data_IF_209938987278
#
_entry.id   IF_209938987278
#
_cell.length_a   1.000
_cell.length_b   1.000
_cell.length_c   1.000
_cell.angle_alpha   90.00
_cell.angle_beta   90.00
_cell.angle_gamma   90.00
#
_symmetry.space_group_name_H-M   'P 1'
#
loop_
_entity.id
_entity.type
_entity.pdbx_description
1 polymer ?
#
# COMPACT_ATOMS: atom_id res chain seq x y z
N UNK A 1 2.98 8.79 -27.69
CA UNK A 1 3.92 7.97 -28.53
C UNK A 1 5.23 7.56 -27.47
N UNK A 2 6.12 6.68 -27.62
CA UNK A 2 7.50 6.54 -27.00
C UNK A 2 8.36 6.70 -27.82
N UNK A 3 9.46 7.81 -27.11
CA UNK A 3 10.37 8.29 -27.72
C UNK A 3 11.26 7.61 -28.14
N UNK A 4 11.82 7.79 -29.28
CA UNK A 4 13.22 6.67 -29.92
C UNK A 4 14.28 6.75 -28.80
N UNK A 5 14.73 5.81 -28.71
CA UNK A 5 16.06 4.92 -27.45
C UNK A 5 15.70 5.13 -26.71
N UNK A 6 14.27 5.13 -25.81
CA UNK A 6 13.94 5.44 -24.51
C UNK A 6 14.25 3.73 -24.23
N UNK A 7 14.73 3.80 -23.22
CA UNK A 7 14.57 2.52 -22.40
C UNK A 7 13.78 1.66 -21.05
N UNK A 8 12.87 1.04 -22.04
CA UNK A 8 11.70 0.47 -21.02
C UNK A 8 12.45 0.08 -19.40
N UNK A 9 11.37 -0.12 -18.26
CA UNK A 9 11.48 -0.96 -17.06
C UNK A 9 11.25 -2.36 -17.41
N UNK A 10 11.54 -3.52 -16.81
CA UNK A 10 10.82 -4.36 -16.49
C UNK A 10 9.88 -4.79 -15.41
N UNK A 11 8.80 -4.90 -15.42
CA UNK A 11 7.76 -5.55 -13.81
C UNK A 11 7.89 -6.58 -14.17
N UNK A 12 8.06 -7.47 -13.53
CA UNK A 12 8.00 -9.51 -13.46
C UNK A 12 6.75 -9.48 -12.42
N UNK A 13 5.90 -10.13 -12.71
CA UNK A 13 4.58 -10.93 -12.09
C UNK A 13 5.06 -12.57 -11.87
N UNK A 14 4.99 -12.88 -10.59
CA UNK A 14 5.05 -13.86 -10.72
C UNK A 14 3.67 -14.52 -9.48
N UNK A 15 3.30 -16.01 -10.27
CA UNK A 15 2.08 -16.07 -9.05
C UNK A 15 2.20 -17.68 -9.02
N UNK A 16 1.79 -18.16 -7.99
CA UNK A 16 1.72 -19.75 -8.24
C UNK A 16 0.35 -20.33 -8.60
N UNK A 17 0.28 -21.00 -9.94
CA UNK A 17 -0.91 -21.50 -10.47
C UNK A 17 -1.34 -23.08 -10.25
N UNK A 18 -2.39 -23.52 -9.97
CA UNK A 18 -2.74 -24.78 -9.53
C UNK A 18 -3.28 -25.00 -11.34
N UNK A 19 -2.52 -26.22 -12.02
CA UNK A 19 -3.42 -26.80 -13.19
C UNK A 19 -3.57 -27.93 -12.91
N UNK A 20 -4.19 -28.74 -13.12
CA UNK A 20 -4.51 -30.56 -13.27
C UNK A 20 -3.75 -30.73 -14.35
N UNK A 21 -3.17 -31.69 -14.11
CA UNK A 21 -2.17 -32.85 -15.15
C UNK A 21 -2.48 -33.98 -14.93
N UNK A 22 -2.84 -34.92 -15.59
CA UNK A 22 -3.04 -36.28 -15.56
C UNK A 22 -1.76 -37.01 -15.55
N UNK A 23 -2.20 -37.93 -14.00
CA UNK A 23 -1.05 -38.56 -13.98
C UNK A 23 -0.61 -39.73 -14.97
N UNK A 24 0.31 -40.34 -14.43
CA UNK A 24 0.65 -41.94 -15.45
C UNK A 24 -0.61 -42.86 -15.61
N UNK A 25 -1.23 -43.32 -14.26
CA UNK A 25 -2.60 -44.19 -14.24
C UNK A 25 -3.85 -43.35 -14.64
N UNK A 26 -4.02 -42.01 -15.42
CA UNK A 26 -5.12 -41.32 -15.84
C UNK A 26 -5.96 -40.79 -14.59
N UNK A 27 -5.54 -40.62 -13.91
CA UNK A 27 -6.36 -39.95 -12.57
C UNK A 27 -5.40 -38.03 -12.67
N UNK A 28 -6.51 -37.32 -12.74
CA UNK A 28 -6.19 -35.67 -12.76
C UNK A 28 -5.74 -35.33 -11.26
N UNK A 29 -4.19 -34.90 -11.51
CA UNK A 29 -3.29 -34.64 -10.19
C UNK A 29 -3.40 -33.00 -10.34
N UNK A 30 -3.87 -31.82 -8.93
CA UNK A 30 -3.63 -30.94 -8.71
C UNK A 30 -2.16 -30.42 -8.58
N UNK A 31 -1.67 -29.87 -9.47
CA UNK A 31 -0.03 -29.09 -9.63
C UNK A 31 0.46 -28.20 -9.21
N UNK A 32 0.46 -27.32 -8.40
CA UNK A 32 1.01 -26.27 -8.13
C UNK A 32 1.88 -25.51 -9.18
N UNK A 33 2.38 -25.18 -10.19
CA UNK A 33 3.38 -24.43 -10.62
C UNK A 33 3.62 -22.56 -10.46
N UNK A 34 4.99 -22.46 -10.80
CA UNK A 34 5.36 -20.75 -10.92
C UNK A 34 4.81 -20.66 -12.64
N UNK A 35 3.89 -19.31 -12.32
CA UNK A 35 3.98 -18.85 -13.58
C UNK A 35 4.49 -17.47 -13.17
N UNK A 36 5.54 -17.56 -13.96
CA UNK A 36 6.11 -16.02 -14.32
C UNK A 36 5.55 -15.08 -15.53
N UNK A 37 5.25 -13.89 -15.41
CA UNK A 37 5.09 -13.23 -16.88
C UNK A 37 5.86 -12.19 -16.43
N UNK A 38 6.05 -11.48 -17.36
CA UNK A 38 7.09 -10.20 -17.48
C UNK A 38 6.36 -8.79 -18.46
N UNK A 39 6.57 -7.62 -17.92
CA UNK A 39 5.90 -6.85 -19.06
C UNK A 39 6.81 -5.22 -19.04
N UNK A 40 7.57 -4.85 -20.41
CA UNK A 40 7.75 -3.75 -20.29
C UNK A 40 7.01 -2.20 -19.91
N UNK A 41 7.45 -1.54 -19.34
CA UNK A 41 6.84 -0.08 -18.74
C UNK A 41 7.50 0.90 -19.00
N UNK A 42 7.10 1.99 -19.33
CA UNK A 42 7.74 2.97 -19.62
C UNK A 42 7.31 4.24 -18.87
N UNK A 43 8.31 5.26 -18.39
CA UNK A 43 7.57 6.55 -17.15
C UNK A 43 6.88 7.50 -18.74
N UNK A 44 6.26 8.13 -17.66
CA UNK A 44 5.27 8.98 -18.39
C UNK A 44 6.52 10.07 -19.18
N UNK A 45 7.43 10.57 -18.55
CA UNK A 45 8.28 11.50 -19.24
C UNK A 45 9.45 10.93 -20.37
N UNK A 46 8.66 9.86 -20.87
CA UNK A 46 9.62 8.99 -21.87
C UNK A 46 8.43 8.92 -23.11
N UNK A 47 7.45 9.47 -22.72
CA UNK A 47 6.55 9.18 -23.66
C UNK A 47 5.46 10.67 -23.84
N UNK A 48 5.71 10.86 -25.69
CA UNK A 48 4.96 11.98 -25.79
C UNK A 48 3.74 12.21 -26.28
N UNK A 49 2.96 13.17 -26.18
CA UNK A 49 1.38 13.27 -26.49
C UNK A 49 0.56 12.86 -25.25
N UNK A 50 1.41 12.10 -24.13
CA UNK A 50 0.68 12.06 -22.64
C UNK A 50 0.78 12.88 -22.10
N UNK A 51 -0.85 13.40 -21.70
CA UNK A 51 -0.54 14.42 -20.19
C UNK A 51 -0.03 13.57 -19.08
N UNK A 52 0.65 13.94 -18.22
CA UNK A 52 0.40 13.14 -16.48
C UNK A 52 -0.80 13.91 -16.38
N UNK A 53 -1.09 12.58 -15.74
CA UNK A 53 -2.28 12.90 -14.69
C UNK A 53 -2.14 13.81 -13.96
N UNK A 54 -2.92 15.26 -13.81
CA UNK A 54 -2.84 16.07 -12.66
C UNK A 54 -3.80 15.53 -11.78
N UNK A 55 -3.28 15.22 -10.80
CA UNK A 55 -4.35 14.48 -9.42
C UNK A 55 -4.63 15.74 -9.56
N UNK A 56 -6.47 15.89 -9.49
CA UNK A 56 -6.78 17.14 -8.55
C UNK A 56 -6.28 17.30 -7.17
N UNK A 57 -6.20 18.60 -7.10
CA UNK A 57 -5.50 19.03 -5.51
C UNK A 57 -7.18 19.74 -5.58
N UNK A 58 -7.51 19.40 -4.37
CA UNK A 58 -8.60 20.14 -3.43
C UNK A 58 -8.60 20.68 -2.87
N UNK A 59 -9.63 21.95 -2.57
CA UNK A 59 -9.61 22.90 -1.72
C UNK A 59 -10.15 22.51 -0.38
N UNK A 60 -9.65 21.73 0.61
CA UNK A 60 -9.94 21.14 2.09
C UNK A 60 -10.17 22.06 3.11
N UNK A 61 -11.03 21.83 4.38
CA UNK A 61 -11.05 22.95 5.15
C UNK A 61 -10.63 21.52 6.50
N UNK A 62 -9.09 21.90 6.87
CA UNK A 62 -8.81 21.18 8.13
C UNK A 62 -9.90 20.73 9.03
N UNK A 63 -9.79 19.99 9.89
CA UNK A 63 -10.86 19.48 11.40
C UNK A 63 -9.51 19.80 12.45
N UNK A 64 -9.71 21.12 12.99
CA UNK A 64 -8.97 21.46 14.05
C UNK A 64 -8.81 20.57 15.15
N UNK A 65 -9.70 19.95 15.31
CA UNK A 65 -9.78 18.71 16.55
C UNK A 65 -8.85 17.47 16.31
N UNK A 66 -9.31 17.09 15.20
CA UNK A 66 -8.67 15.70 14.24
C UNK A 66 -6.95 16.20 13.93
N UNK A 67 -7.05 17.21 13.49
CA UNK A 67 -5.70 17.35 13.43
C UNK A 67 -4.27 17.32 15.19
N UNK A 68 -5.62 18.13 15.96
CA UNK A 68 -4.80 17.70 17.48
C UNK A 68 -4.72 16.43 17.40
N UNK A 69 -5.62 16.05 17.84
CA UNK A 69 -5.54 14.89 18.15
C UNK A 69 -4.52 13.58 17.16
N UNK A 70 -4.33 13.84 16.14
CA UNK A 70 -3.42 13.36 15.58
C UNK A 70 -2.16 13.50 15.76
N UNK A 71 -1.67 14.92 16.03
CA UNK A 71 -0.38 15.60 16.55
C UNK A 71 -0.11 15.03 18.34
N UNK A 72 -0.98 14.78 19.06
CA UNK A 72 -0.96 14.65 20.28
C UNK A 72 -0.44 13.43 20.56
N UNK A 73 -1.21 12.73 19.38
CA UNK A 73 -0.61 10.92 19.74
C UNK A 73 0.37 10.68 18.67
N UNK A 74 0.83 11.21 17.82
CA UNK A 74 2.15 10.92 17.38
C UNK A 74 3.24 11.46 17.86
N UNK A 75 3.15 12.66 18.01
CA UNK A 75 4.21 13.45 19.59
C UNK A 75 4.08 12.74 20.56
N UNK A 76 3.43 12.27 21.38
CA UNK A 76 3.57 11.11 22.85
C UNK A 76 4.12 9.95 21.95
N UNK A 77 3.67 9.14 21.10
CA UNK A 77 4.22 7.98 20.83
C UNK A 77 5.12 8.17 19.86
N UNK A 78 6.16 9.42 19.60
CA UNK A 78 7.22 9.39 19.02
C UNK A 78 7.25 8.94 17.84
N UNK A 79 5.87 8.70 16.93
CA UNK A 79 6.05 7.90 15.79
C UNK A 79 6.09 8.91 14.69
N UNK A 80 7.09 8.33 13.64
CA UNK A 80 7.23 9.46 12.18
C UNK A 80 6.00 9.63 11.40
N UNK A 81 5.45 10.68 10.99
CA UNK A 81 3.99 10.97 10.73
C UNK A 81 4.85 11.39 9.48
N UNK A 82 4.19 11.25 8.28
CA UNK A 82 4.50 11.60 6.60
C UNK A 82 3.59 11.87 6.35
N UNK A 83 3.23 13.04 5.46
CA UNK A 83 2.27 13.65 4.74
C UNK A 83 2.97 13.72 3.39
N UNK A 84 2.66 12.92 2.11
CA UNK A 84 3.36 12.84 0.95
C UNK A 84 2.05 12.55 -0.16
N UNK A 85 2.75 13.06 -1.32
CA UNK A 85 1.81 12.95 -2.24
C UNK A 85 2.44 11.70 -2.82
N UNK A 86 1.52 10.36 -3.00
CA UNK A 86 1.23 9.10 -3.04
C UNK A 86 -0.55 8.74 -3.06
N UNK A 87 -0.69 7.66 -3.47
CA UNK A 87 -1.72 7.29 -3.76
C UNK A 87 -1.78 5.75 -2.45
N UNK A 88 -0.92 5.65 -1.84
CA UNK A 88 -1.08 4.96 -0.54
C UNK A 88 -1.01 5.49 0.35
N UNK A 89 -1.53 4.76 1.45
CA UNK A 89 -1.56 5.05 3.14
C UNK A 89 -1.04 3.81 3.80
N UNK A 90 -0.10 4.24 4.55
CA UNK A 90 0.39 2.58 5.27
C UNK A 90 1.13 2.86 6.77
N UNK A 91 1.21 1.91 7.64
CA UNK A 91 1.42 2.23 8.80
C UNK A 91 2.77 0.89 8.66
N UNK A 92 4.28 0.99 9.25
CA UNK A 92 5.40 0.51 8.62
C UNK A 92 5.72 0.15 10.63
N UNK A 93 5.77 -1.24 10.48
CA UNK A 93 5.77 -1.29 12.17
C UNK A 93 7.29 -1.24 12.42
N UNK A 94 8.29 -1.58 11.19
CA UNK A 94 9.56 -1.66 11.51
C UNK A 94 10.05 -0.36 11.61
N UNK A 95 9.75 0.72 10.75
CA UNK A 95 10.12 2.37 10.84
C UNK A 95 9.62 2.72 12.09
N UNK A 96 8.83 2.75 12.41
CA UNK A 96 7.39 2.90 13.15
C UNK A 96 7.14 4.40 12.46
N UNK A 97 6.46 4.21 10.88
CA UNK A 97 6.44 5.33 10.48
C UNK A 97 5.10 5.43 9.94
N UNK A 98 4.16 5.97 10.05
CA UNK A 98 2.87 6.23 9.52
C UNK A 98 2.93 7.44 8.19
N UNK A 99 2.57 6.45 6.67
CA UNK A 99 2.77 7.26 5.76
C UNK A 99 0.95 7.66 4.95
N UNK A 100 0.51 8.72 4.69
CA UNK A 100 -0.53 9.12 4.43
C UNK A 100 -0.58 10.27 2.82
N UNK A 101 -0.89 10.05 1.89
CA UNK A 101 -1.33 10.84 1.03
C UNK A 101 -1.97 12.64 1.79
N UNK A 102 -1.37 13.34 0.61
CA UNK A 102 -1.57 14.52 0.89
C UNK A 102 -3.21 15.26 1.52
N UNK A 103 -3.73 16.07 2.14
CA UNK A 103 -4.99 16.34 2.55
C UNK A 103 -5.83 16.91 1.49
N UNK A 104 -4.99 17.69 0.34
CA UNK A 104 -5.75 17.99 -0.69
C UNK A 104 -5.55 16.83 -1.96
N UNK A 105 -5.27 15.58 -1.92
CA UNK A 105 -5.57 14.14 -2.58
C UNK A 105 -6.85 13.62 -2.32
N UNK A 106 -7.46 14.19 -1.19
CA UNK A 106 -8.59 13.46 -0.90
C UNK A 106 -9.90 14.64 -1.66
N UNK A 107 -11.36 13.63 -2.18
CA UNK A 107 -11.77 14.87 -2.43
C UNK A 107 -13.01 15.60 -1.19
N UNK A 108 -13.39 14.44 -0.24
CA UNK A 108 -13.47 14.85 1.62
C UNK A 108 -12.57 15.06 2.37
N UNK A 109 -12.40 16.02 3.05
CA UNK A 109 -11.43 15.77 4.75
C UNK A 109 -11.68 14.92 5.09
N UNK A 110 -13.00 14.40 5.48
CA UNK A 110 -13.19 13.83 6.24
C UNK A 110 -13.07 11.85 5.85
N UNK A 111 -12.28 11.95 4.40
CA UNK A 111 -11.95 10.45 3.85
C UNK A 111 -10.06 10.63 4.18
N UNK A 112 -9.83 11.58 4.43
CA UNK A 112 -8.20 11.99 5.11
C UNK A 112 -8.23 11.61 6.24
N UNK A 113 -9.13 12.14 7.27
CA UNK A 113 -9.03 11.76 8.20
C UNK A 113 -9.37 10.19 8.51
N UNK A 114 -10.37 9.93 8.48
CA UNK A 114 -10.79 8.24 8.16
C UNK A 114 -9.53 7.79 8.08
N UNK A 115 -8.22 7.73 6.71
CA UNK A 115 -7.39 6.61 6.05
C UNK A 115 -6.51 6.99 7.39
N UNK A 116 -6.12 8.55 8.19
CA UNK A 116 -5.28 8.35 9.08
C UNK A 116 -5.13 8.00 10.19
N UNK A 117 -6.53 7.94 11.00
CA UNK A 117 -7.33 7.35 12.14
C UNK A 117 -7.27 5.75 11.97
N UNK A 118 -7.26 5.05 10.64
CA UNK A 118 -7.11 3.66 10.56
C UNK A 118 -5.42 3.55 10.67
N UNK A 119 -4.40 4.17 10.49
CA UNK A 119 -3.11 3.70 10.49
C UNK A 119 -2.67 4.12 11.51
N UNK A 120 -3.07 5.39 12.54
CA UNK A 120 -3.00 5.34 13.79
C UNK A 120 -3.28 4.00 14.15
N UNK A 121 -4.50 3.68 14.45
CA UNK A 121 -4.95 2.58 15.01
C UNK A 121 -3.60 1.05 14.94
N UNK A 122 -3.11 1.06 13.56
CA UNK A 122 -2.61 -0.11 13.27
C UNK A 122 -1.07 0.42 14.04
N UNK A 123 -0.51 1.85 14.12
CA UNK A 123 0.25 1.81 15.06
C UNK A 123 0.40 1.73 16.37
N UNK A 124 -0.77 1.32 17.12
CA UNK A 124 -0.97 0.78 18.32
C UNK A 124 -0.70 0.14 19.11
N UNK A 125 -0.93 -1.35 17.55
CA UNK A 125 0.07 -3.04 17.65
C UNK A 125 1.68 -2.61 17.95
N UNK A 126 2.07 -1.59 17.78
CA UNK A 126 3.96 -1.67 17.96
C UNK A 126 4.05 -2.06 19.28
N UNK A 127 5.31 -3.09 19.31
CA UNK A 127 5.63 -3.67 20.60
C UNK A 127 5.63 -2.84 21.83
N UNK A 128 6.29 -1.33 21.31
CA UNK A 128 6.59 -0.34 22.44
C UNK A 128 5.14 -0.17 22.54
N UNK A 129 3.73 -0.46 22.68
CA UNK A 129 2.16 0.32 23.04
C UNK A 129 1.82 -1.06 23.55
N UNK A 130 0.75 -1.70 22.28
CA UNK A 130 -0.34 -3.06 22.68
C UNK A 130 0.88 -4.05 22.29
N UNK A 131 2.34 -4.34 21.60
CA UNK A 131 2.51 -5.20 21.26
C UNK A 131 1.60 -6.38 20.70
N UNK A 132 0.50 -5.59 19.58
CA UNK A 132 -0.31 -7.02 18.59
C UNK A 132 0.65 -7.18 17.53
N UNK A 133 1.14 -6.71 17.26
CA UNK A 133 2.11 -7.28 16.19
C UNK A 133 2.97 -8.08 15.85
N UNK A 134 3.51 -8.13 17.04
CA UNK A 134 4.32 -9.60 16.83
C UNK A 134 3.65 -10.55 16.61
N UNK A 135 2.50 -10.77 17.19
CA UNK A 135 1.37 -12.01 16.30
C UNK A 135 1.80 -12.12 15.00
N UNK A 136 2.03 -11.11 14.28
CA UNK A 136 1.00 -10.94 12.83
C UNK A 136 2.38 -10.84 11.78
N UNK A 137 3.79 -10.18 12.69
CA UNK A 137 4.93 -10.24 11.87
C UNK A 137 4.99 -11.67 10.72
N UNK A 138 4.89 -12.12 11.11
CA UNK A 138 4.70 -13.43 10.10
C UNK A 138 3.05 -14.10 9.42
N UNK A 139 2.29 -13.63 9.53
CA UNK A 139 1.32 -13.88 8.94
C UNK A 139 1.56 -13.01 7.48
N UNK A 140 1.55 -13.55 6.34
CA UNK A 140 1.24 -13.43 4.81
C UNK A 140 0.01 -12.72 4.71
N UNK A 141 0.05 -11.59 3.71
CA UNK A 141 -0.83 -10.94 3.39
C UNK A 141 -2.34 -11.60 3.17
N UNK A 142 -3.87 -11.41 3.74
CA UNK A 142 -4.60 -12.14 3.22
C UNK A 142 -4.87 -13.46 3.94
N UNK A 143 -4.14 -13.43 5.10
CA UNK A 143 -4.13 -14.40 6.42
C UNK A 143 -5.17 -14.08 7.22
N UNK A 144 -6.00 -14.99 7.78
CA UNK A 144 -6.92 -15.01 8.82
C UNK A 144 -6.49 -14.26 10.23
N UNK A 145 -5.20 -14.23 10.13
CA UNK A 145 -4.40 -13.12 11.01
C UNK A 145 -4.58 -11.97 11.00
N UNK A 146 -4.07 -11.75 9.97
CA UNK A 146 -3.94 -10.29 9.47
C UNK A 146 -5.67 -9.63 8.99
N UNK A 147 -6.35 -10.71 8.42
CA UNK A 147 -7.53 -9.94 8.49
C UNK A 147 -8.12 -9.88 9.90
N UNK A 148 -7.38 -9.81 11.24
CA UNK A 148 -8.29 -9.94 12.27
C UNK A 148 -7.32 -8.28 12.57
N UNK A 149 -6.68 -7.77 12.07
CA UNK A 149 -6.02 -6.38 12.04
C UNK A 149 -6.80 -5.26 11.41
N UNK A 150 -7.43 -5.40 10.41
CA UNK A 150 -7.73 -4.97 9.68
C UNK A 150 -9.15 -4.42 10.28
#
# INVERSE_FOLDING_TARGET
>A
KIRKGEKAEIVVFWKMLEVEKENKDGELEKKTVPYLRYVSVFHISQVDGVKPLEEPFHEVEPIADADKVILDYVTREAINFNEQASNEAYYSPSRDTIVVPMKEQYQHINEYYSTTFHELVHSTGHKNRLNRLETTAVASFGSETYSKEE
#
